data_IF_041850081748
#
_entry.id   IF_041850081748
#
_cell.length_a   1.000
_cell.length_b   1.000
_cell.length_c   1.000
_cell.angle_alpha   90.00
_cell.angle_beta   90.00
_cell.angle_gamma   90.00
#
_symmetry.space_group_name_H-M   'P 1'
#
loop_
_entity.id
_entity.type
_entity.pdbx_description
1 polymer ?
#
# COMPACT_ATOMS: atom_id res chain seq x y z
N UNK A 1 4.44 -14.28 3.33
CA UNK A 1 3.82 -13.32 4.04
C UNK A 1 4.94 -12.35 4.64
N UNK A 2 5.00 -10.88 4.68
CA UNK A 2 5.46 -9.89 5.42
C UNK A 2 4.34 -9.46 6.09
N UNK A 3 4.57 -9.65 7.63
CA UNK A 3 3.46 -8.91 8.45
C UNK A 3 4.17 -7.50 8.69
N UNK A 4 2.70 -6.55 8.39
CA UNK A 4 2.75 -5.48 8.59
C UNK A 4 2.19 -5.39 10.42
N UNK A 5 3.11 -4.20 10.94
CA UNK A 5 2.61 -3.22 12.43
C UNK A 5 2.84 -2.21 12.40
N UNK A 6 2.36 -1.39 13.41
CA UNK A 6 3.23 -0.26 13.88
C UNK A 6 4.00 -0.22 14.40
N UNK A 7 5.32 0.32 13.82
CA UNK A 7 6.46 0.29 14.60
C UNK A 7 6.15 1.20 15.78
N UNK A 8 7.32 0.77 16.67
CA UNK A 8 7.79 1.02 18.25
C UNK A 8 8.98 1.85 18.27
N UNK A 9 9.40 1.86 17.34
CA UNK A 9 10.82 2.60 17.09
C UNK A 9 11.13 3.01 15.11
N UNK A 10 11.53 4.07 15.03
CA UNK A 10 12.24 4.80 13.76
C UNK A 10 13.55 3.60 12.95
N UNK A 11 14.27 2.89 14.04
CA UNK A 11 14.97 1.90 13.13
C UNK A 11 14.30 0.69 12.33
N UNK A 12 13.19 0.59 12.88
CA UNK A 12 12.13 -0.57 12.03
C UNK A 12 10.98 -0.08 10.73
N UNK A 13 11.04 1.02 10.91
CA UNK A 13 10.52 1.29 9.85
C UNK A 13 10.55 0.81 8.62
N UNK A 14 9.74 0.42 7.94
CA UNK A 14 9.81 -0.39 6.32
C UNK A 14 8.55 0.28 5.57
N UNK A 15 7.91 1.46 5.98
CA UNK A 15 6.94 1.96 5.18
C UNK A 15 5.92 2.46 6.52
N UNK A 16 5.23 3.07 5.41
CA UNK A 16 3.95 3.96 6.41
C UNK A 16 2.64 3.73 5.78
N UNK A 17 1.55 4.06 6.42
CA UNK A 17 0.17 4.20 5.80
C UNK A 17 0.30 6.32 6.64
N UNK A 18 -0.25 6.51 5.31
CA UNK A 18 -1.26 8.15 5.31
C UNK A 18 -0.29 9.02 5.54
N UNK A 19 0.11 10.31 5.69
CA UNK A 19 0.84 11.71 5.89
C UNK A 19 1.84 11.73 4.78
N UNK A 20 2.32 12.60 4.47
CA UNK A 20 3.44 13.01 3.26
C UNK A 20 3.76 12.01 2.61
N UNK A 21 3.42 11.68 1.34
CA UNK A 21 3.61 10.41 0.55
C UNK A 21 5.70 11.17 -0.05
N UNK A 22 6.45 10.17 0.36
CA UNK A 22 7.76 10.54 -0.45
C UNK A 22 7.72 10.26 -1.98
N UNK A 23 7.68 10.90 -3.15
CA UNK A 23 7.35 10.30 -4.27
C UNK A 23 8.14 11.17 -5.31
N UNK A 24 7.96 11.11 -7.11
CA UNK A 24 8.39 11.36 -7.29
C UNK A 24 7.95 12.98 -8.11
N UNK A 25 8.43 14.18 -7.86
CA UNK A 25 7.90 15.31 -8.01
C UNK A 25 7.12 15.43 -9.52
N UNK A 26 7.74 14.22 -10.47
CA UNK A 26 7.08 15.05 -12.24
C UNK A 26 5.75 13.61 -12.06
N UNK A 27 5.28 12.95 -11.04
CA UNK A 27 3.94 12.46 -11.05
C UNK A 27 2.63 13.61 -10.83
N UNK A 28 2.98 14.57 -10.03
CA UNK A 28 2.07 15.73 -9.94
C UNK A 28 2.43 16.89 -11.23
N UNK A 29 3.52 16.53 -11.89
CA UNK A 29 3.24 17.57 -12.89
C UNK A 29 2.94 17.25 -14.21
N UNK A 30 2.71 15.61 -14.06
CA UNK A 30 2.17 15.35 -15.07
C UNK A 30 0.52 15.04 -15.06
N UNK A 31 0.12 14.84 -13.93
CA UNK A 31 -1.19 14.80 -13.97
C UNK A 31 -1.65 13.25 -14.01
N UNK A 32 -0.72 12.78 -13.16
CA UNK A 32 -1.16 11.22 -13.26
C UNK A 32 -2.30 10.63 -12.06
N UNK A 33 -2.76 11.62 -11.15
CA UNK A 33 -3.82 11.36 -9.94
C UNK A 33 -4.96 11.49 -10.20
N UNK A 34 -5.70 10.74 -9.91
CA UNK A 34 -7.51 11.37 -9.87
C UNK A 34 -7.39 12.28 -8.58
N UNK A 35 -8.91 13.63 -9.33
CA UNK A 35 -9.11 14.18 -7.68
C UNK A 35 -9.68 13.06 -6.64
N UNK A 36 -10.19 11.99 -6.65
CA UNK A 36 -10.63 11.03 -5.44
C UNK A 36 -9.61 10.44 -4.66
N UNK A 37 -8.76 10.40 -5.48
CA UNK A 37 -7.20 9.38 -5.18
C UNK A 37 -7.02 10.00 -3.73
N UNK A 38 -6.53 8.86 -2.66
CA UNK A 38 -6.03 9.23 -1.31
C UNK A 38 -4.98 8.32 -1.34
N UNK A 39 -3.46 9.13 -0.78
CA UNK A 39 -2.26 8.20 -0.32
C UNK A 39 -2.52 7.47 0.88
N UNK A 40 -2.60 6.15 0.66
CA UNK A 40 -3.06 5.44 1.42
C UNK A 40 -1.57 4.53 2.11
N UNK A 41 -0.55 3.82 1.42
CA UNK A 41 0.58 3.57 1.97
C UNK A 41 1.38 3.87 1.23
N UNK A 42 2.42 3.43 1.80
CA UNK A 42 4.30 3.31 1.14
C UNK A 42 4.60 2.46 1.89
N UNK A 43 5.70 1.98 0.61
CA UNK A 43 6.34 0.57 1.34
C UNK A 43 8.16 1.10 0.56
N UNK A 44 8.91 0.48 1.52
CA UNK A 44 10.38 0.53 0.84
C UNK A 44 10.79 -0.82 1.07
N UNK A 45 11.20 -1.06 -0.49
CA UNK A 45 11.34 -2.54 -1.44
C UNK A 45 12.76 -2.51 -0.80
N UNK A 46 13.39 -1.70 -0.34
CA UNK A 46 15.03 -2.18 0.52
C UNK A 46 14.93 -2.67 1.36
N UNK A 47 13.29 -2.60 2.52
CA UNK A 47 13.47 -2.54 3.50
C UNK A 47 12.63 -4.57 3.41
N UNK A 48 12.24 -4.76 2.61
CA UNK A 48 11.52 -5.77 2.03
C UNK A 48 12.04 -7.10 1.70
N UNK A 49 13.15 -6.53 1.14
CA UNK A 49 14.03 -7.81 0.60
C UNK A 49 14.55 -9.25 1.05
N UNK A 50 14.76 -8.87 2.35
CA UNK A 50 15.18 -10.20 2.84
C UNK A 50 14.35 -10.82 3.38
N UNK A 51 12.60 -10.30 3.18
CA UNK A 51 11.64 -10.82 3.57
C UNK A 51 10.97 -11.83 2.23
N UNK A 52 11.13 -11.12 1.35
CA UNK A 52 10.66 -11.42 -0.52
C UNK A 52 11.31 -12.60 -0.45
N UNK A 53 11.52 -13.72 -0.49
CA UNK A 53 12.18 -15.22 -0.52
C UNK A 53 12.19 -15.47 -1.97
N UNK A 54 10.93 -15.24 -2.63
CA UNK A 54 10.87 -15.35 -4.00
C UNK A 54 11.49 -14.65 -4.95
N UNK A 55 11.85 -13.73 -4.61
CA UNK A 55 12.51 -12.63 -5.27
C UNK A 55 10.86 -11.71 -6.44
N UNK A 56 9.49 -11.65 -5.72
CA UNK A 56 8.87 -11.13 -6.63
C UNK A 56 8.90 -9.81 -6.54
N UNK A 57 9.18 -9.29 -5.44
CA UNK A 57 9.11 -7.62 -6.27
C UNK A 57 10.81 -6.86 -6.33
N UNK A 58 10.38 -5.71 -6.92
CA UNK A 58 12.14 -5.25 -6.94
C UNK A 58 12.82 -4.76 -6.12
N UNK A 59 14.15 -5.01 -5.97
CA UNK A 59 15.01 -4.97 -4.74
C UNK A 59 15.23 -3.88 -4.40
N UNK A 60 14.65 -2.60 -4.98
CA UNK A 60 15.23 -1.11 -4.45
C UNK A 60 13.76 -0.46 -4.77
N UNK A 61 13.43 1.06 -4.05
CA UNK A 61 12.43 1.99 -5.12
C UNK A 61 11.60 1.70 -3.53
N UNK A 62 10.14 2.19 -3.86
CA UNK A 62 8.80 2.38 -3.45
C UNK A 62 7.51 2.13 -3.96
N UNK A 63 6.97 1.20 -3.33
CA UNK A 63 5.65 0.81 -3.75
C UNK A 63 4.64 1.64 -3.05
N UNK A 64 3.70 2.48 -3.85
CA UNK A 64 3.16 3.08 -3.50
C UNK A 64 0.91 2.75 -3.32
N UNK A 65 0.64 2.95 -2.88
CA UNK A 65 -0.66 2.13 -3.09
C UNK A 65 -2.05 3.40 -2.52
N UNK A 66 -2.94 3.55 -3.47
CA UNK A 66 -3.91 4.24 -3.85
C UNK A 66 -5.41 4.10 -3.56
N UNK A 67 -5.95 4.61 -2.87
CA UNK A 67 -7.59 4.43 -2.84
C UNK A 67 -8.41 5.35 -3.87
N UNK A 68 -9.07 5.25 -4.79
CA UNK A 68 -9.74 6.14 -5.40
C UNK A 68 -10.83 6.32 -5.10
N UNK A 69 -12.00 7.09 -4.47
CA UNK A 69 -13.28 6.89 -3.91
C UNK A 69 -13.90 7.76 -5.08
N UNK A 70 -13.88 8.39 -5.99
CA UNK A 70 -14.56 8.66 -7.29
C UNK A 70 -15.19 7.72 -7.63
N UNK A 71 -14.43 6.10 -7.26
CA UNK A 71 -15.48 4.89 -8.20
C UNK A 71 -15.94 4.56 -7.27
N UNK A 72 -17.26 3.48 -7.84
CA UNK A 72 -17.97 2.91 -6.97
C UNK A 72 -18.09 1.36 -7.49
N UNK A 73 -18.09 -0.04 -6.69
CA UNK A 73 -16.73 0.38 -5.92
C UNK A 73 -15.72 0.90 -5.56
N UNK A 74 -14.78 1.58 -4.77
CA UNK A 74 -13.54 2.28 -4.91
C UNK A 74 -12.57 1.38 -5.67
N UNK A 75 -11.75 2.16 -5.98
CA UNK A 75 -10.32 1.52 -7.02
C UNK A 75 -8.98 1.33 -6.20
N UNK A 76 -8.46 0.75 -6.02
CA UNK A 76 -6.96 0.29 -5.76
C UNK A 76 -6.48 0.56 -7.00
N UNK A 77 -5.25 1.77 -6.50
CA UNK A 77 -4.59 2.33 -7.43
C UNK A 77 -2.66 2.09 -7.22
N UNK A 78 -1.92 1.04 -7.87
CA UNK A 78 -0.53 0.46 -6.96
C UNK A 78 0.56 1.13 -8.11
N UNK A 79 1.62 2.14 -7.75
CA UNK A 79 2.52 2.79 -8.32
C UNK A 79 4.01 2.72 -7.99
N UNK A 80 4.69 1.85 -8.50
CA UNK A 80 6.25 1.56 -8.16
C UNK A 80 6.92 3.23 -8.99
N UNK A 81 8.21 3.48 -8.06
CA UNK A 81 9.31 4.09 -8.49
C UNK A 81 10.78 3.82 -8.09
N UNK A 82 11.67 3.77 -8.50
CA UNK A 82 12.91 3.42 -8.61
C UNK A 82 13.58 4.43 -7.17
N UNK A 83 12.96 5.63 -7.94
CA UNK A 83 13.30 7.36 -7.14
C UNK A 83 12.01 7.85 -6.63
N UNK A 84 12.20 8.38 -5.42
CA UNK A 84 12.04 9.66 -4.75
C UNK A 84 12.19 10.85 -4.85
N UNK A 85 11.84 11.93 -4.58
CA UNK A 85 12.49 13.32 -4.39
C UNK A 85 11.65 14.37 -3.76
N UNK A 86 10.70 14.27 -3.32
CA UNK A 86 9.64 15.20 -3.02
C UNK A 86 8.90 14.70 -2.16
N UNK A 87 8.73 15.46 -0.80
CA UNK A 87 7.88 14.90 0.22
C UNK A 87 6.75 15.84 -0.08
N UNK A 88 5.19 15.22 -0.51
CA UNK A 88 4.03 15.20 -0.32
C UNK A 88 2.97 15.23 0.49
N UNK A 89 2.32 16.50 0.38
CA UNK A 89 1.13 16.55 1.48
C UNK A 89 -0.17 15.92 0.78
N UNK A 90 -0.08 14.86 0.04
CA UNK A 90 -1.09 14.33 -0.96
C UNK A 90 -2.14 14.46 -0.17
N UNK A 91 -2.87 14.20 0.65
CA UNK A 91 -4.04 13.74 1.35
C UNK A 91 -4.61 15.21 2.09
N UNK A 92 -3.85 16.50 1.93
CA UNK A 92 -4.20 17.49 2.61
C UNK A 92 -5.51 18.02 2.31
N UNK A 93 -5.71 18.39 1.15
CA UNK A 93 -7.30 18.68 0.38
C UNK A 93 -8.02 17.49 0.45
N UNK A 94 -8.08 16.28 1.28
CA UNK A 94 -8.57 15.42 0.57
C UNK A 94 -9.85 14.90 2.35
N UNK A 95 -11.45 15.65 1.94
CA UNK A 95 -12.72 15.79 2.79
C UNK A 95 -13.16 14.26 3.01
N UNK A 96 -12.11 13.69 3.88
CA UNK A 96 -12.71 11.97 4.31
C UNK A 96 -13.09 12.12 5.89
N UNK A 97 -13.77 11.43 6.32
CA UNK A 97 -13.81 11.43 8.01
C UNK A 97 -12.95 10.51 8.89
N UNK A 98 -12.50 9.97 8.40
CA UNK A 98 -10.78 9.23 8.71
C UNK A 98 -9.41 10.09 8.77
N UNK A 99 -8.75 10.15 9.41
CA UNK A 99 -7.56 10.80 10.20
C UNK A 99 -6.37 10.36 8.70
N UNK A 100 -5.71 10.78 7.51
CA UNK A 100 -5.42 10.19 6.66
C UNK A 100 -3.70 11.29 6.47
N UNK A 101 -4.29 12.33 7.52
CA UNK A 101 -3.06 13.29 7.87
C UNK A 101 -2.02 12.51 8.51
N UNK A 102 -1.82 12.03 9.67
CA UNK A 102 -1.10 11.33 10.26
C UNK A 102 -0.29 10.38 10.29
N UNK A 103 0.57 10.31 9.64
CA UNK A 103 1.50 9.15 9.58
C UNK A 103 1.93 8.29 10.64
N UNK A 104 1.28 7.22 10.41
CA UNK A 104 1.41 5.73 10.54
C UNK A 104 2.55 4.78 10.36
N UNK A 105 3.72 4.89 11.03
CA UNK A 105 4.86 4.28 10.41
C UNK A 105 4.27 3.04 10.99
N UNK A 106 5.40 2.02 9.67
CA UNK A 106 5.04 0.87 9.88
C UNK A 106 6.90 -0.17 9.71
N UNK A 107 6.43 -1.30 10.65
CA UNK A 107 7.43 -1.95 10.66
C UNK A 107 6.81 -3.59 9.68
N UNK A 108 8.27 -3.78 9.26
CA UNK A 108 8.30 -5.32 8.44
C UNK A 108 9.11 -6.37 8.62
N UNK A 109 7.82 -7.27 9.29
CA UNK A 109 8.63 -9.08 9.97
C UNK A 109 8.24 -9.88 8.59
N UNK A 110 8.82 -10.84 8.87
CA UNK A 110 8.45 -12.40 8.04
C UNK A 110 7.43 -13.02 9.62
N UNK A 111 6.49 -12.99 8.76
CA UNK A 111 5.59 -14.09 9.70
C UNK A 111 3.68 -13.63 9.22
N UNK A 112 2.97 -14.33 10.17
CA UNK A 112 1.21 -14.02 9.49
C UNK A 112 1.05 -13.13 10.26
N UNK A 113 0.03 -12.11 10.00
CA UNK A 113 -0.92 -11.42 10.63
C UNK A 113 -1.81 -10.93 9.59
N UNK A 114 -2.86 -10.19 10.28
CA UNK A 114 -4.05 -9.56 9.62
C UNK A 114 -3.60 -8.85 8.48
N UNK A 115 -3.07 -7.65 9.07
CA UNK A 115 -1.96 -6.84 7.69
C UNK A 115 -0.92 -7.26 7.48
N UNK A 116 -0.51 -7.28 6.08
CA UNK A 116 0.86 -7.74 5.41
C UNK A 116 1.00 -7.84 3.91
N UNK A 117 2.11 -7.72 3.23
CA UNK A 117 2.55 -7.77 1.94
C UNK A 117 2.75 -9.46 1.40
N UNK A 118 2.33 -9.67 0.04
CA UNK A 118 2.40 -11.24 -0.62
C UNK A 118 2.01 -11.87 0.43
N UNK A 119 0.76 -11.53 1.35
CA UNK A 119 -0.37 -12.06 2.00
C UNK A 119 -0.85 -13.48 1.24
N UNK A 120 -1.26 -14.55 1.57
CA UNK A 120 -2.13 -15.38 1.17
C UNK A 120 -3.42 -15.09 1.78
N UNK A 121 -4.22 -15.67 0.72
CA UNK A 121 -5.62 -15.30 0.74
C UNK A 121 -6.63 -16.10 0.14
N UNK A 122 -7.38 -17.12 0.93
CA UNK A 122 -8.42 -18.04 -0.15
C UNK A 122 -8.69 -18.10 -1.11
N UNK A 123 -9.45 -16.38 -1.19
CA UNK A 123 -10.35 -16.12 -2.10
C UNK A 123 -9.67 -15.53 -3.58
N UNK A 124 -8.01 -15.79 -3.43
CA UNK A 124 -7.35 -15.18 -4.67
C UNK A 124 -7.34 -16.71 -5.65
N UNK A 125 -6.85 -16.49 -6.89
CA UNK A 125 -6.98 -17.29 -8.01
C UNK A 125 -5.33 -17.19 -7.98
N UNK A 126 -4.90 -18.80 -8.26
CA UNK A 126 -3.79 -19.65 -8.15
C UNK A 126 -2.74 -18.47 -9.02
N UNK A 127 -2.88 -17.66 -10.42
CA UNK A 127 -2.25 -16.46 -10.94
C UNK A 127 -2.22 -15.33 -10.08
N UNK A 128 -3.19 -15.47 -9.28
CA UNK A 128 -2.97 -13.65 -8.52
C UNK A 128 -1.71 -13.67 -7.32
N UNK A 129 -1.83 -12.29 -7.37
CA UNK A 129 -0.97 -12.19 -5.67
C UNK A 129 -1.88 -11.26 -5.30
N UNK A 130 -1.75 -11.10 -3.91
CA UNK A 130 -1.95 -10.23 -3.05
C UNK A 130 -0.88 -8.93 -2.65
N UNK A 131 -0.49 -7.94 -3.23
CA UNK A 131 0.81 -7.09 -2.95
C UNK A 131 0.14 -6.76 -1.25
N UNK A 132 -0.67 -6.09 -1.25
CA UNK A 132 -0.75 -5.48 0.54
C UNK A 132 -2.33 -6.07 0.72
N UNK A 133 -2.50 -6.92 1.57
CA UNK A 133 -3.82 -6.86 2.78
C UNK A 133 -3.68 -6.44 4.02
N UNK A 134 -4.84 -5.12 4.12
CA UNK A 134 -5.57 -4.50 5.24
C UNK A 134 -6.67 -4.75 5.72
N UNK A 135 -6.67 -5.14 6.24
CA UNK A 135 -8.15 -5.25 7.68
C UNK A 135 -7.99 -4.40 8.71
N UNK A 136 -8.95 -3.28 8.31
CA UNK A 136 -9.49 -2.47 9.39
C UNK A 136 -9.51 -3.13 11.14
N UNK A 137 -9.52 -1.91 11.60
CA UNK A 137 -9.90 -2.10 13.04
C UNK A 137 -8.88 -2.67 13.76
N UNK A 138 -7.80 -3.33 12.69
CA UNK A 138 -6.85 -4.94 13.54
C UNK A 138 -5.12 -4.02 13.68
N UNK A 139 -5.19 -2.46 13.32
CA UNK A 139 -3.72 -2.13 13.29
C UNK A 139 -4.29 -0.83 14.38
N UNK A 140 -2.95 -0.60 15.39
CA UNK A 140 -3.39 -0.18 16.75
C UNK A 140 -3.82 1.73 16.61
N UNK A 141 -4.18 2.11 16.75
CA UNK A 141 -4.63 3.49 16.65
C UNK A 141 -4.89 4.04 15.51
N UNK A 142 -5.29 3.18 14.38
CA UNK A 142 -5.83 3.36 13.14
C UNK A 142 -7.07 2.68 12.85
N UNK A 143 -8.24 3.85 12.53
CA UNK A 143 -9.74 3.82 12.64
C UNK A 143 -10.11 3.99 10.85
N UNK A 144 -9.28 3.98 9.76
CA UNK A 144 -9.81 4.26 8.26
C UNK A 144 -10.43 2.93 8.14
N UNK A 145 -11.43 3.35 7.45
CA UNK A 145 -12.37 2.54 6.71
C UNK A 145 -13.04 1.49 7.65
N UNK A 146 -13.39 2.06 9.04
CA UNK A 146 -13.68 1.21 10.54
C UNK A 146 -15.00 0.66 10.10
N UNK A 147 -15.87 1.17 9.24
CA UNK A 147 -16.88 0.57 8.75
C UNK A 147 -17.22 -0.43 7.47
N UNK A 148 -16.01 -0.77 7.03
CA UNK A 148 -15.91 -1.88 5.82
C UNK A 148 -15.38 -3.04 6.93
N UNK A 149 -16.39 -4.06 6.52
CA UNK A 149 -16.58 -5.52 6.79
C UNK A 149 -15.18 -6.26 6.06
N UNK A 150 -14.43 -6.89 6.55
CA UNK A 150 -13.97 -7.99 5.75
C UNK A 150 -12.04 -7.34 5.67
N UNK A 151 -11.47 -7.73 4.96
CA UNK A 151 -10.11 -7.38 4.56
C UNK A 151 -9.73 -6.62 3.16
N UNK A 152 -9.36 -5.67 2.93
CA UNK A 152 -8.77 -4.99 1.49
C UNK A 152 -7.72 -5.43 1.08
N UNK A 153 -7.98 -6.03 -0.27
CA UNK A 153 -6.33 -7.06 -1.04
C UNK A 153 -6.19 -6.14 -2.02
N UNK A 154 -4.78 -5.76 -1.99
CA UNK A 154 -4.54 -4.90 -3.14
C UNK A 154 -3.94 -6.56 -4.16
N UNK A 155 -4.60 -7.03 -5.22
CA UNK A 155 -4.15 -8.00 -6.03
C UNK A 155 -3.71 -7.56 -7.72
N UNK A 156 -2.93 -8.58 -8.01
CA UNK A 156 -2.39 -8.57 -8.90
C UNK A 156 -2.04 -9.61 -9.70
N UNK A 157 -1.85 -10.25 -11.57
CA UNK A 157 -1.65 -10.80 -12.16
C UNK A 157 -0.17 -11.25 -11.96
N UNK A 158 -0.24 -12.67 -11.51
CA UNK A 158 1.28 -13.01 -12.19
C UNK A 158 1.94 -12.26 -12.71
N UNK A 159 1.38 -12.41 -14.22
CA UNK A 159 2.21 -12.27 -15.81
C UNK A 159 2.40 -10.43 -15.41
N UNK A 160 1.39 -9.70 -14.82
CA UNK A 160 1.67 -8.31 -14.57
C UNK A 160 2.66 -7.99 -13.74
N UNK A 161 2.64 -8.54 -12.67
CA UNK A 161 4.11 -8.30 -11.38
C UNK A 161 5.81 -8.73 -12.79
N UNK A 162 5.49 -9.95 -12.96
CA UNK A 162 6.90 -10.33 -13.90
C UNK A 162 7.06 -8.96 -14.17
N UNK A 163 6.17 -8.45 -15.02
CA UNK A 163 6.47 -7.45 -16.05
C UNK A 163 6.50 -6.05 -15.48
N UNK A 164 6.39 -5.62 -14.23
CA UNK A 164 6.52 -4.91 -13.39
C UNK A 164 5.36 -3.76 -13.38
N UNK A 165 3.87 -4.58 -14.00
CA UNK A 165 2.81 -3.30 -14.01
C UNK A 165 1.90 -3.31 -13.10
N UNK A 166 2.41 -2.88 -12.33
CA UNK A 166 1.71 -2.27 -11.01
C UNK A 166 0.10 -1.84 -11.32
N UNK A 167 -0.12 -0.77 -12.39
CA UNK A 167 -0.62 -0.41 -12.98
C UNK A 167 -2.28 -1.42 -13.14
N UNK A 168 -1.77 -2.64 -13.35
CA UNK A 168 -3.04 -3.95 -13.08
C UNK A 168 -3.44 -4.08 -11.93
N UNK A 169 -2.58 -3.70 -10.48
CA UNK A 169 -3.59 -4.07 -9.64
C UNK A 169 -5.02 -3.73 -9.67
N UNK A 170 -5.88 -4.51 -8.50
CA UNK A 170 -6.71 -4.03 -8.25
C UNK A 170 -7.25 -4.16 -6.83
N UNK A 171 -8.09 -3.22 -6.37
CA UNK A 171 -8.68 -3.44 -5.09
C UNK A 171 -9.87 -4.14 -4.84
N UNK A 172 -9.63 -5.31 -3.99
CA UNK A 172 -10.98 -6.19 -3.44
C UNK A 172 -11.63 -6.27 -2.10
N UNK A 173 -12.45 -5.95 -1.84
CA UNK A 173 -12.65 -6.32 -0.32
C UNK A 173 -13.34 -8.12 0.06
N UNK A 174 -12.80 -8.83 1.06
CA UNK A 174 -13.08 -10.18 1.06
C UNK A 174 -13.63 -10.27 2.63
#
# INVERSE_FOLDING_TARGET
MISIKRASSAENVGGKLFGEAFMPEKWLENDEFSIGEVFFCQIDLEKIKAFDKDGLLPDKGFLYFFIDFDENPAKGVVRYSETADSLTPFNEECELFYDVETEVPLELRSGESENGLLAYDKKLLDNEVCLLKFTPNTLDGVDFLSDVDGSLLFVIDKEALKKRRFDKAVLINV
#
